data_IF_229048996818
#
_entry.id   IF_229048996818
#
_cell.length_a   1.000
_cell.length_b   1.000
_cell.length_c   1.000
_cell.angle_alpha   90.00
_cell.angle_beta   90.00
_cell.angle_gamma   90.00
#
_symmetry.space_group_name_H-M   'P 1'
#
loop_
_entity.id
_entity.type
_entity.pdbx_description
1 polymer ?
#
# COMPACT_ATOMS: atom_id res chain seq x y z
N UNK A 1 -16.79 -19.32 17.47
CA UNK A 1 -16.07 -18.28 17.95
C UNK A 1 -16.33 -17.38 17.51
N UNK A 2 -16.24 -16.40 18.52
CA UNK A 2 -16.86 -14.78 18.67
C UNK A 2 -15.90 -14.20 18.21
N UNK A 3 -16.46 -13.54 16.36
CA UNK A 3 -15.68 -12.21 15.98
C UNK A 3 -15.48 -11.26 17.34
N UNK A 4 -14.78 -10.74 16.97
CA UNK A 4 -14.20 -9.50 17.85
C UNK A 4 -14.27 -8.36 16.39
N UNK A 5 -15.43 -7.87 17.30
CA UNK A 5 -15.58 -6.46 16.75
C UNK A 5 -14.71 -5.34 16.90
N UNK A 6 -13.84 -4.67 16.64
CA UNK A 6 -12.90 -3.28 16.72
C UNK A 6 -14.04 -2.42 16.67
N UNK A 7 -14.37 -1.38 17.90
CA UNK A 7 -14.84 0.21 17.50
C UNK A 7 -13.92 0.86 18.41
N UNK A 8 -13.26 1.43 17.20
CA UNK A 8 -12.93 2.91 18.04
C UNK A 8 -13.63 3.86 18.83
N UNK A 9 -14.30 4.28 19.86
CA UNK A 9 -14.76 5.00 20.72
C UNK A 9 -14.53 6.44 20.23
N UNK A 10 -15.34 6.47 19.10
CA UNK A 10 -15.20 8.11 18.49
C UNK A 10 -15.85 9.25 19.44
N UNK A 11 -16.47 8.74 20.47
CA UNK A 11 -17.14 10.11 21.35
C UNK A 11 -15.69 10.06 22.36
N UNK A 12 -15.25 8.93 22.55
CA UNK A 12 -13.61 9.32 23.68
C UNK A 12 -12.82 9.72 23.24
N UNK A 13 -12.13 9.94 21.59
CA UNK A 13 -11.19 10.38 20.71
C UNK A 13 -11.72 12.08 20.68
N UNK A 14 -13.05 12.54 20.57
CA UNK A 14 -13.86 13.93 20.68
C UNK A 14 -13.20 14.77 22.04
N UNK A 15 -13.33 13.69 22.70
CA UNK A 15 -13.40 14.71 24.59
C UNK A 15 -11.91 15.19 24.95
N UNK A 16 -10.71 14.36 24.65
CA UNK A 16 -9.44 14.61 25.05
C UNK A 16 -8.79 16.41 24.15
N UNK A 17 -9.75 16.32 23.21
CA UNK A 17 -9.07 17.89 22.11
C UNK A 17 -10.04 18.85 21.90
N UNK A 18 -10.99 19.00 22.97
CA UNK A 18 -12.17 19.80 23.12
C UNK A 18 -12.68 20.01 21.56
N UNK A 19 -12.29 19.15 21.02
CA UNK A 19 -13.90 18.81 19.31
C UNK A 19 -14.87 17.55 19.72
N UNK A 20 -16.03 18.69 19.45
CA UNK A 20 -17.31 17.47 19.06
C UNK A 20 -17.35 17.18 17.35
N UNK A 21 -17.17 16.22 17.49
CA UNK A 21 -17.40 15.65 16.26
C UNK A 21 -18.88 15.89 15.59
N UNK A 22 -18.86 17.19 14.67
CA UNK A 22 -19.80 17.38 14.00
C UNK A 22 -19.93 16.68 12.81
N UNK A 23 -21.24 16.37 12.75
CA UNK A 23 -21.82 15.43 11.94
C UNK A 23 -21.57 15.81 10.22
N UNK A 24 -21.65 15.41 9.02
CA UNK A 24 -21.40 15.69 7.88
C UNK A 24 -22.36 16.91 6.85
N UNK A 25 -23.32 16.98 8.26
CA UNK A 25 -24.48 17.69 8.09
C UNK A 25 -24.14 19.39 8.14
N UNK A 26 -23.80 19.51 9.43
CA UNK A 26 -23.15 20.58 10.10
C UNK A 26 -21.99 20.74 9.44
N UNK A 27 -21.53 20.94 8.28
CA UNK A 27 -20.19 20.94 7.57
C UNK A 27 -20.90 22.03 6.30
N UNK A 28 -22.43 21.59 5.53
CA UNK A 28 -22.75 22.02 4.39
C UNK A 28 -24.23 22.72 4.92
N UNK A 29 -24.18 23.43 5.40
CA UNK A 29 -25.42 25.19 5.19
C UNK A 29 -26.41 24.03 4.49
N UNK A 30 -27.13 23.47 5.80
CA UNK A 30 -28.62 22.62 5.76
C UNK A 30 -29.52 23.74 6.24
N UNK A 31 -30.70 23.79 5.18
CA UNK A 31 -31.76 25.25 5.53
C UNK A 31 -32.81 24.54 6.67
N UNK A 32 -32.70 25.39 7.29
CA UNK A 32 -33.91 24.87 8.87
C UNK A 32 -35.29 23.98 8.11
N UNK A 33 -35.54 24.09 6.92
CA UNK A 33 -36.85 23.93 6.57
C UNK A 33 -36.84 22.19 6.19
N UNK A 34 -35.60 21.97 6.01
CA UNK A 34 -34.96 20.58 5.52
C UNK A 34 -34.73 19.80 6.96
N UNK A 35 -34.79 20.30 7.64
CA UNK A 35 -34.54 19.69 9.21
C UNK A 35 -36.19 19.43 9.68
N UNK A 36 -36.88 20.63 9.79
CA UNK A 36 -38.55 20.57 9.99
C UNK A 36 -38.82 19.21 9.19
N UNK A 37 -38.84 18.83 7.82
CA UNK A 37 -39.48 17.75 7.29
C UNK A 37 -39.00 16.43 7.22
N UNK A 38 -37.99 16.62 8.10
CA UNK A 38 -37.22 15.00 8.68
C UNK A 38 -38.26 15.04 9.68
N UNK A 39 -38.43 16.04 10.84
CA UNK A 39 -38.80 15.67 12.21
C UNK A 39 -40.26 15.26 11.65
N UNK A 40 -41.10 15.79 10.69
CA UNK A 40 -42.56 15.10 10.21
C UNK A 40 -42.16 14.13 9.59
N UNK A 41 -41.80 13.15 9.77
CA UNK A 41 -41.53 11.84 8.81
C UNK A 41 -41.45 12.25 7.15
N UNK A 42 -41.36 12.90 6.84
CA UNK A 42 -41.25 12.93 5.45
C UNK A 42 -39.20 12.67 5.17
N UNK A 43 -38.75 11.88 4.06
CA UNK A 43 -37.71 11.41 4.31
C UNK A 43 -37.29 12.52 3.23
N UNK A 44 -36.55 13.26 3.24
CA UNK A 44 -35.22 14.39 2.28
C UNK A 44 -34.28 13.36 1.28
N UNK A 45 -34.33 12.99 0.32
CA UNK A 45 -33.28 12.37 -0.59
C UNK A 45 -31.99 13.03 -0.52
N UNK A 46 -31.87 14.30 -0.31
CA UNK A 46 -30.36 15.03 0.11
C UNK A 46 -29.34 14.38 0.78
N UNK A 47 -29.66 13.58 1.75
CA UNK A 47 -28.98 13.23 2.64
C UNK A 47 -28.32 11.94 2.22
N UNK A 48 -27.87 11.34 0.82
CA UNK A 48 -27.01 10.36 0.41
C UNK A 48 -25.76 10.62 0.56
N UNK A 49 -24.78 10.57 1.84
CA UNK A 49 -23.71 10.49 2.08
C UNK A 49 -22.70 11.05 0.88
N UNK A 50 -21.69 12.33 0.85
CA UNK A 50 -20.89 12.64 0.55
C UNK A 50 -20.19 11.82 0.40
N UNK A 51 -19.85 10.46 -0.16
CA UNK A 51 -17.98 9.93 -0.18
C UNK A 51 -16.94 11.04 -0.21
N UNK A 52 -16.05 10.52 0.44
CA UNK A 52 -14.67 11.45 0.28
C UNK A 52 -14.01 11.43 -1.09
N UNK A 53 -14.09 12.18 -1.77
CA UNK A 53 -13.26 12.51 -3.03
C UNK A 53 -12.02 11.73 -3.12
N UNK A 54 -11.53 11.17 -3.56
CA UNK A 54 -9.85 10.61 -3.69
C UNK A 54 -9.14 10.84 -4.77
N UNK A 55 -7.86 10.96 -5.09
CA UNK A 55 -7.11 11.19 -6.18
C UNK A 55 -5.96 9.51 -5.56
N UNK A 56 -5.52 8.93 -6.79
CA UNK A 56 -4.34 8.35 -6.30
C UNK A 56 -3.29 8.46 -7.79
N UNK A 57 -2.19 8.25 -6.83
CA UNK A 57 -0.71 8.10 -7.42
C UNK A 57 -0.38 7.12 -7.54
N UNK A 58 0.43 6.72 -8.70
CA UNK A 58 1.56 5.74 -8.64
C UNK A 58 0.36 4.31 -8.11
N UNK A 59 -0.49 4.63 -8.61
CA UNK A 59 -1.76 2.99 -8.00
C UNK A 59 -1.48 1.66 -8.41
N UNK A 60 -0.44 1.03 -9.19
CA UNK A 60 -0.06 0.17 -9.57
C UNK A 60 -1.46 -0.61 -9.93
N UNK A 61 -1.53 -1.98 -9.41
CA UNK A 61 -2.87 -2.67 -9.92
C UNK A 61 -4.01 -2.53 -9.02
N UNK A 62 -3.47 -1.34 -8.02
CA UNK A 62 -5.01 -0.54 -7.17
C UNK A 62 -4.54 -1.24 -5.37
N UNK A 63 -3.88 -1.74 -5.44
CA UNK A 63 -3.43 -2.32 -3.73
C UNK A 63 -3.69 -1.79 -2.30
N UNK A 64 -3.16 -0.27 -2.40
CA UNK A 64 -3.50 1.30 -1.55
C UNK A 64 -5.22 1.26 -1.64
N UNK A 65 -5.30 1.25 -3.33
CA UNK A 65 -6.67 1.64 -3.52
C UNK A 65 -7.75 1.00 -2.50
N UNK A 66 -7.68 -0.31 -3.12
CA UNK A 66 -8.47 -1.12 -2.37
C UNK A 66 -8.86 -0.80 -0.97
N UNK A 67 -8.03 -0.75 -0.07
CA UNK A 67 -8.23 -0.14 0.84
C UNK A 67 -9.25 0.90 1.41
N UNK A 68 -8.98 2.30 0.79
CA UNK A 68 -10.20 3.39 0.74
C UNK A 68 -11.51 3.34 0.52
N UNK A 69 -11.17 2.15 -0.97
CA UNK A 69 -12.74 1.76 -1.50
C UNK A 69 -13.43 0.89 -0.62
N UNK A 70 -13.01 0.31 0.17
CA UNK A 70 -13.34 -0.94 1.54
C UNK A 70 -14.08 0.34 2.37
N UNK A 71 -13.54 1.49 2.61
CA UNK A 71 -14.14 2.92 3.51
C UNK A 71 -14.57 3.67 2.87
N UNK A 72 -15.56 3.29 1.65
CA UNK A 72 -16.49 4.27 1.12
C UNK A 72 -15.66 5.38 0.20
N UNK A 73 -14.55 5.18 0.09
CA UNK A 73 -14.11 6.62 -0.82
C UNK A 73 -14.66 6.82 -2.20
N UNK A 74 -14.36 7.52 -3.02
CA UNK A 74 -14.72 7.72 -4.35
C UNK A 74 -13.64 7.89 -4.73
N UNK A 75 -13.09 7.01 -5.75
CA UNK A 75 -11.81 7.34 -6.36
C UNK A 75 -12.52 7.89 -7.21
N UNK A 76 -11.88 8.92 -7.68
CA UNK A 76 -11.83 9.58 -8.50
C UNK A 76 -11.33 10.09 -10.20
N UNK A 77 -9.91 9.80 -9.65
CA UNK A 77 -8.52 9.83 -10.26
C UNK A 77 -7.54 8.93 -10.09
N UNK A 78 -7.34 7.98 -10.95
CA UNK A 78 -6.01 7.08 -10.31
C UNK A 78 -4.93 7.59 -11.85
N UNK A 79 -3.39 7.05 -11.44
CA UNK A 79 -2.48 7.00 -12.53
C UNK A 79 -1.40 6.02 -12.19
N UNK A 80 -1.07 5.31 -12.90
CA UNK A 80 0.04 4.52 -13.66
C UNK A 80 1.20 4.83 -14.89
N UNK A 81 2.33 4.68 -15.06
CA UNK A 81 2.57 4.88 -16.15
C UNK A 81 3.03 2.92 -17.03
N UNK A 82 3.33 3.18 -17.97
CA UNK A 82 3.94 2.00 -18.62
C UNK A 82 5.70 2.01 -18.08
N UNK A 83 6.14 1.15 -17.59
CA UNK A 83 7.40 0.66 -17.13
C UNK A 83 7.87 -0.01 -18.59
N UNK A 84 7.56 -1.10 -18.67
CA UNK A 84 8.14 -1.57 -19.93
C UNK A 84 6.96 -2.80 -21.06
N UNK A 85 7.53 -3.05 -22.16
CA UNK A 85 7.03 -3.85 -23.12
C UNK A 85 6.25 -5.51 -22.40
N UNK A 86 6.93 -5.95 -21.51
CA UNK A 86 7.03 -7.06 -20.70
C UNK A 86 5.58 -7.10 -19.77
N UNK A 87 5.20 -5.87 -19.47
CA UNK A 87 4.03 -5.84 -18.43
C UNK A 87 2.65 -5.35 -19.25
N UNK A 88 2.83 -5.14 -20.64
CA UNK A 88 1.69 -4.65 -21.91
C UNK A 88 0.91 -4.30 -20.81
N UNK A 89 0.49 -3.11 -19.68
CA UNK A 89 -0.25 -2.84 -19.00
C UNK A 89 -1.09 -3.26 -18.42
N UNK A 90 -0.62 -4.55 -18.24
CA UNK A 90 -1.83 -5.33 -17.22
C UNK A 90 -2.10 -5.01 -15.71
N UNK A 91 -1.49 -3.98 -15.33
CA UNK A 91 -1.41 -3.56 -14.04
C UNK A 91 -2.63 -2.81 -13.82
N UNK A 92 -2.81 -2.26 -15.41
CA UNK A 92 -3.94 -0.96 -15.62
C UNK A 92 -5.22 -1.88 -15.95
N UNK A 93 -5.06 -3.01 -16.46
CA UNK A 93 -5.97 -4.07 -16.44
C UNK A 93 -6.76 -4.46 -15.05
N UNK A 94 -5.60 -4.44 -14.47
CA UNK A 94 -6.18 -5.18 -13.41
C UNK A 94 -6.87 -4.30 -12.62
N UNK A 95 -6.24 -3.22 -12.56
CA UNK A 95 -7.15 -1.93 -11.73
C UNK A 95 -8.32 -2.11 -12.22
N UNK A 96 -8.84 -1.77 -13.58
CA UNK A 96 -9.96 -1.81 -14.21
C UNK A 96 -11.14 -2.75 -14.00
N UNK A 97 -10.54 -3.92 -13.95
CA UNK A 97 -11.10 -4.82 -13.64
C UNK A 97 -11.49 -4.93 -11.44
N UNK A 98 -10.92 -4.66 -11.05
CA UNK A 98 -11.24 -4.49 -9.69
C UNK A 98 -11.38 -3.22 -9.41
N UNK A 99 -11.23 -2.12 -9.68
CA UNK A 99 -11.56 -0.80 -8.96
C UNK A 99 -12.52 0.49 -9.78
N UNK A 100 -11.85 0.15 -10.83
CA UNK A 100 -12.70 1.11 -12.21
C UNK A 100 -11.70 1.98 -12.95
N UNK A 101 -12.84 2.36 -14.40
CA UNK A 101 -12.03 3.03 -15.56
C UNK A 101 -11.82 4.33 -15.16
N UNK A 102 -11.31 4.89 -14.08
CA UNK A 102 -10.92 6.51 -13.70
C UNK A 102 -9.33 5.77 -13.79
N UNK A 103 -8.79 5.25 -14.13
CA UNK A 103 -7.36 4.79 -14.02
C UNK A 103 -7.06 5.48 -15.84
N UNK A 104 -5.60 6.32 -15.20
CA UNK A 104 -5.21 6.70 -16.73
C UNK A 104 -3.78 6.39 -16.76
N UNK A 105 -3.24 5.82 -17.60
CA UNK A 105 -1.90 4.90 -18.10
C UNK A 105 -1.29 6.18 -18.52
N UNK A 106 -0.55 7.35 -17.88
CA UNK A 106 0.46 8.23 -17.88
C UNK A 106 1.27 8.62 -16.70
N UNK A 107 2.47 8.90 -17.27
CA UNK A 107 3.74 9.32 -16.09
C UNK A 107 3.18 10.68 -15.40
N UNK A 108 3.30 10.67 -14.05
CA UNK A 108 2.77 11.40 -13.22
C UNK A 108 3.36 12.88 -13.74
N UNK A 109 4.57 13.13 -14.25
CA UNK A 109 5.59 13.84 -15.14
C UNK A 109 5.33 14.78 -15.62
N UNK A 110 4.15 14.52 -16.78
CA UNK A 110 3.53 14.88 -17.45
C UNK A 110 2.24 15.26 -17.37
N UNK A 111 1.66 15.32 -15.83
CA UNK A 111 0.15 15.86 -15.43
C UNK A 111 0.78 17.54 -15.22
N UNK A 112 -0.21 18.55 -16.00
CA UNK A 112 -0.18 20.21 -15.45
C UNK A 112 -1.08 19.83 -14.17
N UNK A 113 -1.53 21.18 -14.16
CA UNK A 113 -2.35 21.73 -13.13
C UNK A 113 -4.03 21.42 -13.55
N UNK A 114 -4.32 21.61 -15.19
CA UNK A 114 -5.33 21.48 -15.51
C UNK A 114 -5.59 20.40 -15.90
N UNK A 115 -4.48 19.40 -15.87
CA UNK A 115 -5.14 17.82 -15.82
C UNK A 115 -5.58 17.23 -14.54
N UNK A 116 -5.17 17.81 -13.32
CA UNK A 116 -5.97 17.15 -11.86
C UNK A 116 -7.13 18.13 -11.70
N UNK A 117 -7.53 17.12 -10.79
CA UNK A 117 -9.07 17.43 -10.36
C UNK A 117 -8.83 17.84 -9.39
N UNK A 118 -10.29 18.25 -8.88
CA UNK A 118 -10.15 18.75 -7.40
C UNK A 118 -10.95 17.41 -6.67
N UNK A 119 -9.87 17.29 -5.34
CA UNK A 119 -10.44 16.45 -4.32
C UNK A 119 -10.54 16.48 -3.38
N UNK A 120 -10.84 15.82 -2.23
CA UNK A 120 -10.76 16.16 -0.93
C UNK A 120 -9.55 15.33 -0.04
N UNK A 121 -8.98 14.45 -0.85
CA UNK A 121 -8.06 13.01 -0.34
C UNK A 121 -7.17 12.62 -1.27
N UNK A 122 -5.92 12.81 -1.01
CA UNK A 122 -4.32 11.76 -2.40
C UNK A 122 -3.88 10.82 -1.33
N UNK A 123 -3.89 9.61 -2.08
CA UNK A 123 -3.24 8.85 -1.57
C UNK A 123 -2.13 8.59 -2.85
N UNK A 124 -0.68 8.54 -2.68
CA UNK A 124 0.70 8.20 -3.59
C UNK A 124 1.70 6.60 -3.05
N UNK A 125 1.41 6.00 -3.98
CA UNK A 125 2.70 5.43 -3.53
C UNK A 125 3.88 5.41 -4.03
N UNK A 126 4.75 6.26 -3.80
CA UNK A 126 5.84 7.01 -4.81
C UNK A 126 6.68 6.14 -4.83
N UNK A 127 7.13 5.83 -6.20
CA UNK A 127 8.17 4.52 -6.80
C UNK A 127 9.88 5.20 -5.88
N UNK A 128 10.23 4.28 -5.38
CA UNK A 128 11.46 4.54 -3.97
C UNK A 128 12.92 3.37 -5.61
N UNK A 129 12.03 3.87 -6.64
CA UNK A 129 13.74 3.24 -7.29
C UNK A 129 14.82 4.81 -6.99
N UNK A 130 15.75 3.75 -6.55
CA UNK A 130 17.40 4.12 -6.00
C UNK A 130 17.56 4.62 -4.75
N UNK A 131 16.99 4.35 -3.75
CA UNK A 131 17.58 4.03 -2.31
C UNK A 131 18.12 3.00 -1.64
N UNK A 132 18.26 2.23 -2.54
CA UNK A 132 19.36 0.93 -2.23
C UNK A 132 21.18 1.60 -2.00
N UNK A 133 21.65 1.00 -0.76
CA UNK A 133 23.08 1.09 -0.34
C UNK A 133 24.04 1.69 -2.01
N UNK A 134 23.57 0.75 -2.74
CA UNK A 134 24.65 0.69 -4.06
C UNK A 134 24.40 1.81 -5.19
N UNK A 135 23.50 2.70 -5.00
CA UNK A 135 22.92 3.49 -5.96
C UNK A 135 22.41 5.22 -5.52
N UNK A 136 22.52 5.20 -3.93
CA UNK A 136 22.25 6.25 -3.36
C UNK A 136 23.49 7.54 -4.23
N UNK A 137 24.75 6.86 -4.77
CA UNK A 137 25.76 7.85 -5.74
C UNK A 137 25.16 8.61 -7.20
N UNK A 138 24.27 7.29 -7.62
CA UNK A 138 24.14 7.65 -9.11
C UNK A 138 22.58 8.28 -9.50
N UNK A 139 21.23 8.37 -7.98
CA UNK A 139 20.17 9.08 -8.33
C UNK A 139 20.25 10.57 -7.65
N UNK A 140 20.98 11.27 -7.83
CA UNK A 140 21.49 12.26 -6.89
C UNK A 140 22.28 12.22 -8.02
N UNK A 141 21.81 13.09 -9.45
CA UNK A 141 22.95 13.50 -10.45
C UNK A 141 24.39 14.22 -9.87
N UNK A 142 24.49 14.79 -8.63
CA UNK A 142 25.51 15.06 -7.49
C UNK A 142 25.15 14.70 -6.57
N UNK A 143 25.94 14.50 -5.59
CA UNK A 143 25.74 14.52 -3.97
C UNK A 143 25.02 15.36 -3.41
N UNK A 144 24.63 16.72 -4.34
CA UNK A 144 24.11 18.04 -3.49
C UNK A 144 22.34 18.25 -4.46
N UNK A 145 22.28 16.79 -5.22
CA UNK A 145 20.68 17.50 -5.72
C UNK A 145 19.37 16.88 -4.05
N UNK A 146 18.86 17.90 -3.91
CA UNK A 146 18.00 17.69 -2.66
C UNK A 146 16.83 17.47 -3.12
N UNK A 147 16.62 17.14 -4.43
CA UNK A 147 14.97 17.26 -5.10
C UNK A 147 14.88 16.13 -5.85
N UNK A 148 13.93 15.17 -5.68
CA UNK A 148 13.32 13.93 -6.40
C UNK A 148 12.08 14.47 -7.26
N UNK A 149 12.58 14.05 -8.73
CA UNK A 149 11.46 14.49 -9.77
C UNK A 149 9.70 13.85 -9.37
N UNK A 150 9.90 13.00 -8.85
CA UNK A 150 8.57 12.27 -8.67
C UNK A 150 7.84 12.78 -7.05
N UNK A 151 9.06 13.10 -6.40
CA UNK A 151 8.46 13.56 -4.92
C UNK A 151 8.21 15.21 -5.52
N UNK A 152 8.85 15.91 -5.99
CA UNK A 152 8.61 17.36 -6.54
C UNK A 152 7.50 17.00 -6.99
N UNK A 153 6.93 16.65 -7.94
CA UNK A 153 5.66 16.38 -8.76
C UNK A 153 4.87 15.84 -7.88
N UNK A 154 4.60 15.06 -7.07
CA UNK A 154 3.31 14.85 -6.72
C UNK A 154 3.41 15.76 -5.29
N UNK A 155 4.05 17.41 -4.97
CA UNK A 155 4.42 17.79 -3.67
C UNK A 155 3.18 19.00 -4.61
N UNK A 156 3.30 19.20 -6.11
CA UNK A 156 2.80 19.92 -6.96
C UNK A 156 1.39 19.83 -7.14
N UNK A 157 0.86 17.99 -7.32
CA UNK A 157 -0.21 17.82 -7.51
C UNK A 157 -0.85 17.78 -6.31
N UNK A 158 -0.35 17.52 -5.01
CA UNK A 158 -1.09 18.04 -3.71
C UNK A 158 -1.75 19.15 -3.48
N UNK A 159 -0.95 20.15 -3.92
CA UNK A 159 -1.32 21.73 -3.96
C UNK A 159 -2.30 21.92 -5.15
N UNK A 160 -2.04 21.42 -6.67
CA UNK A 160 -3.24 21.71 -7.48
C UNK A 160 -4.45 21.04 -6.92
N UNK A 161 -4.75 20.09 -6.54
CA UNK A 161 -5.53 19.41 -6.28
C UNK A 161 -6.70 19.88 -4.79
N UNK A 162 -5.57 20.83 -4.72
CA UNK A 162 -6.73 21.76 -3.07
C UNK A 162 -7.03 20.41 -2.18
N UNK A 163 -6.62 19.08 -1.65
CA UNK A 163 -7.05 18.04 -0.94
C UNK A 163 -6.54 18.97 0.63
N UNK A 164 -7.43 18.31 1.55
CA UNK A 164 -7.68 18.41 2.87
C UNK A 164 -6.58 17.58 3.67
N UNK A 165 -6.53 16.42 2.75
CA UNK A 165 -5.76 15.28 3.14
C UNK A 165 -4.69 14.43 2.47
N UNK A 166 -3.80 13.93 2.46
CA UNK A 166 -2.97 13.19 1.78
C UNK A 166 -2.35 11.96 2.67
N UNK A 167 -1.92 11.04 1.46
CA UNK A 167 -1.40 9.75 2.71
C UNK A 167 -0.28 9.43 1.89
N UNK A 168 1.47 9.67 1.69
CA UNK A 168 2.07 8.77 1.25
C UNK A 168 2.58 7.80 2.11
N UNK A 169 2.11 6.63 0.82
CA UNK A 169 3.98 4.95 1.58
C UNK A 169 4.72 5.30 0.99
N UNK A 170 5.80 4.45 1.42
CA UNK A 170 7.08 4.12 0.95
C UNK A 170 7.86 3.44 2.00
N UNK A 171 9.66 3.08 1.35
CA UNK A 171 10.28 1.95 1.89
C UNK A 171 10.35 3.07 3.06
N UNK A 172 10.87 2.06 4.60
CA UNK A 172 11.45 2.87 5.70
C UNK A 172 11.95 3.20 5.54
N UNK A 173 13.67 3.70 4.90
CA UNK A 173 15.04 4.44 4.80
C UNK A 173 14.39 5.63 4.00
N UNK A 174 13.34 5.94 3.56
CA UNK A 174 12.74 7.39 2.99
C UNK A 174 12.58 8.56 3.74
N UNK A 175 12.34 8.06 5.24
CA UNK A 175 12.36 8.73 5.94
C UNK A 175 13.28 9.31 6.69
N UNK A 176 14.47 8.57 6.91
CA UNK A 176 15.50 8.75 7.29
C UNK A 176 17.11 9.10 6.11
N UNK A 177 16.48 9.17 4.89
CA UNK A 177 17.58 9.41 3.56
C UNK A 177 18.14 10.99 4.02
N UNK A 178 19.55 11.10 3.36
CA UNK A 178 20.36 12.23 3.86
C UNK A 178 19.32 13.28 4.96
N UNK A 179 19.17 12.49 5.99
CA UNK A 179 18.84 13.55 7.75
C UNK A 179 17.50 13.44 7.32
N UNK A 180 16.94 12.84 6.65
CA UNK A 180 15.41 13.13 6.61
C UNK A 180 15.15 14.15 5.58
N UNK A 181 16.19 14.20 4.61
CA UNK A 181 15.88 15.65 3.45
C UNK A 181 14.15 15.20 2.98
N UNK A 182 13.68 15.05 2.49
CA UNK A 182 12.02 14.66 1.97
C UNK A 182 11.58 15.19 3.00
N UNK A 183 11.25 14.66 3.89
CA UNK A 183 10.14 15.06 5.23
C UNK A 183 10.42 16.68 5.40
N UNK A 184 11.95 17.07 5.62
CA UNK A 184 12.02 18.37 5.25
C UNK A 184 11.18 19.24 4.53
N UNK A 185 11.45 18.74 3.12
CA UNK A 185 10.84 19.08 1.69
C UNK A 185 9.82 18.81 1.77
N UNK A 186 8.63 18.36 2.33
CA UNK A 186 7.75 17.78 2.56
C UNK A 186 6.56 18.99 3.58
N UNK A 187 7.57 19.15 4.84
CA UNK A 187 7.39 20.18 5.49
C UNK A 187 6.85 21.82 4.83
N UNK A 188 8.42 21.65 3.99
CA UNK A 188 8.65 23.02 3.71
C UNK A 188 7.20 22.86 1.97
N UNK A 189 7.29 22.64 1.23
CA UNK A 189 6.63 22.50 0.28
C UNK A 189 4.74 22.82 0.61
N UNK A 190 4.47 21.84 1.71
CA UNK A 190 3.23 21.99 2.59
C UNK A 190 3.07 22.19 3.48
N UNK A 191 3.74 23.70 3.58
CA UNK A 191 3.79 24.13 5.19
C UNK A 191 2.05 24.83 5.56
N UNK A 192 0.52 24.52 4.71
CA UNK A 192 -0.14 24.75 4.95
C UNK A 192 -0.76 23.17 5.51
N UNK A 193 -0.34 22.05 5.65
CA UNK A 193 -0.35 20.97 6.32
C UNK A 193 0.38 20.69 7.81
N UNK A 194 -0.22 20.24 8.43
CA UNK A 194 0.20 19.73 9.38
C UNK A 194 0.35 17.88 9.27
N UNK A 195 1.58 17.78 9.41
CA UNK A 195 2.02 16.45 8.99
C UNK A 195 2.86 15.26 9.84
N UNK A 196 2.89 14.12 10.15
CA UNK A 196 2.46 13.38 10.95
C UNK A 196 3.26 11.67 9.90
N UNK A 197 4.85 11.75 10.27
CA UNK A 197 5.40 10.23 10.06
C UNK A 197 5.23 8.77 10.76
N UNK A 198 5.48 8.10 10.33
CA UNK A 198 5.24 6.21 10.75
C UNK A 198 5.87 5.06 10.19
N UNK A 199 6.59 4.57 10.96
CA UNK A 199 6.97 3.04 9.84
C UNK A 199 6.15 2.23 10.38
N UNK A 200 5.63 1.44 9.89
CA UNK A 200 4.36 0.56 10.05
C UNK A 200 5.33 -0.81 10.03
N UNK A 201 4.97 -1.73 10.83
CA UNK A 201 5.23 -3.38 10.26
C UNK A 201 3.75 -3.67 10.64
N UNK A 202 3.69 -4.13 8.95
CA UNK A 202 2.32 -5.29 8.62
C UNK A 202 2.22 -6.07 9.60
N UNK A 203 2.62 -7.18 9.78
CA UNK A 203 2.41 -7.84 10.86
C UNK A 203 2.17 -7.86 12.47
N UNK A 204 2.05 -5.98 12.71
CA UNK A 204 1.56 -5.54 13.75
C UNK A 204 0.15 -5.26 13.68
N UNK A 205 -0.58 -5.69 12.21
CA UNK A 205 -1.72 -5.39 11.92
C UNK A 205 -2.39 -6.70 10.76
N UNK A 206 -1.93 -7.72 11.37
CA UNK A 206 -1.97 -9.13 11.14
C UNK A 206 -1.76 -10.07 10.40
N UNK A 207 -0.53 -9.29 9.15
CA UNK A 207 -0.43 -9.78 7.95
C UNK A 207 0.67 -10.93 8.00
N UNK A 208 0.32 -11.74 7.28
CA UNK A 208 1.37 -13.10 7.29
C UNK A 208 2.82 -12.74 6.53
N UNK A 209 3.33 -11.53 6.21
CA UNK A 209 4.14 -10.46 6.01
C UNK A 209 5.09 -10.09 7.09
N UNK A 210 6.22 -10.26 7.41
CA UNK A 210 7.20 -9.33 7.62
C UNK A 210 7.28 -7.84 6.58
N UNK A 211 6.62 -6.40 6.45
CA UNK A 211 7.16 -5.68 6.18
C UNK A 211 6.89 -4.78 6.48
N UNK A 212 8.07 -3.57 6.94
CA UNK A 212 7.77 -2.35 7.09
C UNK A 212 7.85 -1.28 6.10
N UNK A 213 6.72 -0.22 6.37
CA UNK A 213 6.54 0.80 5.59
C UNK A 213 6.13 1.90 5.82
N UNK A 214 7.05 3.22 5.21
CA UNK A 214 6.93 4.39 5.94
C UNK A 214 5.55 5.11 5.61
N UNK A 215 4.69 5.90 6.19
CA UNK A 215 3.45 6.58 6.03
C UNK A 215 3.95 7.91 6.56
N UNK A 216 3.36 8.83 5.54
CA UNK A 216 3.43 10.28 5.68
C UNK A 216 2.12 10.29 5.66
N UNK A 217 1.33 11.03 6.67
CA UNK A 217 -0.17 11.98 6.40
C UNK A 217 0.36 13.01 6.91
N UNK A 218 -0.75 14.08 6.08
CA UNK A 218 -0.67 15.18 5.79
C UNK A 218 -2.32 15.52 6.25
N UNK A 219 -2.75 16.35 7.17
CA UNK A 219 -4.23 17.27 7.00
C UNK A 219 -3.74 18.80 6.95
N UNK A 220 -4.53 19.45 6.29
CA UNK A 220 -4.94 20.75 6.46
C UNK A 220 -5.93 21.33 7.17
N UNK A 221 -5.58 21.92 8.56
CA UNK A 221 -6.42 22.33 9.60
C UNK A 221 -6.99 21.56 10.33
N UNK A 222 -6.06 20.29 10.55
CA UNK A 222 -6.24 19.49 11.63
C UNK A 222 -4.78 18.68 12.03
N UNK A 223 -4.65 18.12 12.93
CA UNK A 223 -4.06 17.23 13.63
C UNK A 223 -3.72 16.33 13.05
N UNK A 224 -2.79 15.35 12.18
CA UNK A 224 -2.72 13.76 11.93
C UNK A 224 -2.47 12.99 13.06
N UNK A 225 -3.49 11.81 12.83
CA UNK A 225 -2.87 10.73 13.99
C UNK A 225 -2.81 9.70 13.01
N UNK A 226 -1.58 8.71 13.20
CA UNK A 226 -1.58 7.56 12.91
C UNK A 226 -1.16 6.25 14.23
N UNK A 227 -2.13 6.24 14.73
CA UNK A 227 -2.02 5.47 15.69
C UNK A 227 -2.55 4.08 15.30
N UNK A 228 -2.11 3.13 15.69
CA UNK A 228 -2.41 1.56 14.95
C UNK A 228 -3.01 0.90 16.07
N UNK A 229 -3.40 0.40 16.22
CA UNK A 229 -4.24 -0.94 17.14
C UNK A 229 -3.12 -2.37 16.93
N UNK A 230 -2.92 -2.44 17.97
CA UNK A 230 -2.48 -3.40 17.63
C UNK A 230 -3.26 -4.71 18.13
N UNK A 231 -3.17 -5.56 16.42
CA UNK A 231 -4.29 -6.59 16.44
C UNK A 231 -3.63 -7.91 17.25
N UNK A 232 -4.58 -8.43 18.05
CA UNK A 232 -3.74 -9.47 18.93
C UNK A 232 -3.54 -11.09 17.76
N UNK A 233 -4.05 -10.81 16.79
CA UNK A 233 -3.88 -12.38 16.25
C UNK A 233 -2.71 -12.14 15.00
N UNK A 234 -1.93 -12.66 15.35
CA UNK A 234 -1.20 -12.73 13.90
C UNK A 234 -1.84 -13.86 12.71
N UNK A 235 -1.54 -13.62 11.98
CA UNK A 235 -1.71 -14.33 10.63
C UNK A 235 -0.28 -14.90 9.87
N UNK A 236 -0.31 -16.14 10.36
CA UNK A 236 0.74 -16.97 9.50
C UNK A 236 0.69 -17.16 8.43
N UNK A 237 2.25 -17.64 7.70
CA UNK A 237 1.98 -18.03 6.04
C UNK A 237 1.04 -19.15 6.26
N UNK A 238 0.78 -20.61 7.19
CA UNK A 238 -0.19 -21.68 7.08
C UNK A 238 -1.49 -20.53 6.79
N UNK A 239 -1.69 -19.77 8.07
CA UNK A 239 -3.36 -19.55 7.29
C UNK A 239 -3.44 -18.53 6.24
N UNK A 240 -2.45 -18.11 5.86
CA UNK A 240 -2.41 -17.11 4.67
C UNK A 240 -3.03 -18.42 3.04
N UNK A 241 -2.31 -19.44 3.40
CA UNK A 241 -2.29 -20.48 2.32
C UNK A 241 -3.69 -21.21 2.28
N UNK A 242 -4.69 -21.40 3.30
CA UNK A 242 -6.04 -22.13 3.53
C UNK A 242 -6.59 -21.73 2.67
N UNK A 243 -7.54 -22.71 2.07
CA UNK A 243 -8.31 -22.51 0.90
C UNK A 243 -7.77 -22.11 -0.44
N UNK A 244 -6.50 -22.48 -0.72
CA UNK A 244 -6.25 -21.69 -2.04
C UNK A 244 -5.81 -23.06 -3.38
N UNK A 245 -6.50 -23.93 -3.22
CA UNK A 245 -6.49 -24.91 -3.90
C UNK A 245 -7.94 -24.98 -5.11
N UNK A 246 -7.45 -24.65 -6.40
CA UNK A 246 -8.31 -24.29 -7.07
C UNK A 246 -8.84 -22.57 -7.60
N UNK A 247 -8.02 -22.24 -6.84
CA UNK A 247 -8.20 -21.17 -6.90
C UNK A 247 -7.57 -20.12 -8.09
N UNK A 248 -8.11 -19.00 -8.71
CA UNK A 248 -7.37 -18.24 -10.04
C UNK A 248 -5.60 -18.14 -9.68
N UNK A 249 -4.77 -18.49 -10.92
CA UNK A 249 -3.43 -18.18 -10.79
C UNK A 249 -3.04 -19.19 -9.62
N UNK A 250 -3.52 -20.26 -9.13
CA UNK A 250 -2.66 -21.37 -8.45
C UNK A 250 -1.78 -21.83 -8.88
N UNK A 251 -1.68 -22.15 -9.96
CA UNK A 251 -1.03 -23.10 -10.99
C UNK A 251 0.13 -21.78 -11.56
N UNK A 252 -0.07 -20.83 -11.53
CA UNK A 252 0.94 -20.09 -12.15
C UNK A 252 2.12 -19.79 -11.25
N UNK A 253 3.37 -20.24 -11.63
CA UNK A 253 4.56 -20.45 -10.90
C UNK A 253 5.37 -20.01 -11.80
N UNK A 254 6.80 -19.99 -11.28
CA UNK A 254 8.08 -19.98 -12.32
C UNK A 254 8.41 -21.08 -12.38
N UNK A 255 8.63 -22.00 -13.35
CA UNK A 255 9.36 -23.46 -13.41
C UNK A 255 11.02 -23.31 -13.11
N UNK A 256 11.02 -23.72 -11.85
CA UNK A 256 12.81 -24.30 -11.49
C UNK A 256 13.60 -25.04 -12.37
N UNK A 257 14.87 -24.49 -12.60
CA UNK A 257 16.14 -25.40 -13.32
C UNK A 257 16.10 -26.85 -12.47
N UNK A 258 16.58 -27.62 -13.12
CA UNK A 258 16.76 -28.50 -12.41
C UNK A 258 17.75 -28.90 -11.50
N UNK A 259 18.86 -27.81 -11.74
CA UNK A 259 19.91 -27.01 -10.54
C UNK A 259 19.21 -26.69 -9.38
N UNK A 260 17.99 -25.97 -9.46
CA UNK A 260 17.50 -25.39 -8.75
C UNK A 260 16.61 -26.24 -8.13
N UNK A 261 15.87 -26.82 -8.33
CA UNK A 261 15.40 -28.32 -8.20
C UNK A 261 15.91 -29.00 -6.79
N UNK A 262 17.41 -29.62 -7.42
CA UNK A 262 18.18 -30.47 -6.60
C UNK A 262 18.55 -29.59 -5.40
N UNK A 263 19.05 -28.39 -5.24
CA UNK A 263 18.90 -27.11 -4.13
C UNK A 263 17.77 -27.42 -3.15
N UNK A 264 16.94 -27.26 -3.56
CA UNK A 264 15.34 -26.72 -2.57
C UNK A 264 15.25 -28.02 -1.92
N UNK A 265 15.85 -29.03 -2.20
CA UNK A 265 15.33 -30.37 -1.56
C UNK A 265 16.38 -30.31 -0.26
N UNK A 266 17.50 -29.50 -0.24
CA UNK A 266 18.17 -29.55 1.34
C UNK A 266 18.12 -28.04 2.07
N UNK A 267 16.86 -27.53 1.50
CA UNK A 267 16.52 -26.67 2.87
C UNK A 267 15.50 -26.86 3.17
N UNK A 268 15.41 -26.78 4.59
CA UNK A 268 14.33 -27.18 5.64
C UNK A 268 13.43 -25.84 5.54
N UNK A 269 12.42 -26.05 6.03
CA UNK A 269 11.30 -24.51 6.26
C UNK A 269 12.13 -22.98 7.41
N UNK A 270 12.05 -22.09 7.02
CA UNK A 270 13.11 -21.19 7.18
C UNK A 270 14.60 -20.87 6.90
N UNK A 271 15.19 -22.25 6.10
CA UNK A 271 16.12 -22.29 5.66
C UNK A 271 16.37 -21.30 4.34
N UNK A 272 17.35 -21.22 3.77
CA UNK A 272 18.03 -20.52 2.64
C UNK A 272 19.22 -21.34 1.88
N UNK A 273 19.97 -20.82 0.91
CA UNK A 273 20.88 -21.63 0.20
C UNK A 273 22.08 -21.92 1.47
N UNK A 274 22.22 -21.16 2.45
CA UNK A 274 23.45 -21.94 3.30
C UNK A 274 22.70 -23.24 4.01
N UNK A 275 21.69 -23.73 4.26
CA UNK A 275 21.74 -25.05 3.65
C UNK A 275 21.61 -26.09 2.87
N UNK A 276 22.31 -25.47 1.84
CA UNK A 276 22.41 -26.48 0.35
C UNK A 276 23.88 -26.84 1.10
N UNK A 277 24.16 -27.90 0.19
CA UNK A 277 25.58 -28.81 0.22
C UNK A 277 26.56 -27.74 -0.93
N UNK A 278 27.81 -27.48 -0.56
CA UNK A 278 28.83 -26.54 -1.28
C UNK A 278 29.00 -26.97 -2.72
N UNK A 279 29.34 -28.02 -2.82
CA UNK A 279 29.19 -28.42 -4.44
C UNK A 279 28.22 -28.29 -4.90
N UNK A 280 26.34 -28.13 -4.37
CA UNK A 280 25.40 -27.59 -5.42
C UNK A 280 25.51 -26.29 -5.46
N UNK A 281 25.97 -25.19 -4.55
CA UNK A 281 25.84 -23.38 -4.47
C UNK A 281 26.84 -23.45 -6.39
N UNK A 282 26.08 -22.07 -5.95
CA UNK A 282 27.40 -21.52 -7.55
C UNK A 282 28.60 -21.01 -7.12
N UNK A 283 29.47 -21.26 -7.58
CA UNK A 283 30.52 -20.51 -7.58
C UNK A 283 30.18 -18.82 -7.69
N UNK A 284 29.47 -18.16 -8.03
CA UNK A 284 29.28 -16.55 -7.75
C UNK A 284 28.48 -16.59 -6.97
N UNK A 285 28.98 -15.74 -6.13
CA UNK A 285 28.07 -15.63 -4.62
C UNK A 285 26.76 -15.03 -4.90
N UNK A 286 25.71 -16.08 -4.89
CA UNK A 286 24.37 -15.53 -4.53
C UNK A 286 23.94 -14.91 -3.02
N UNK A 287 22.92 -13.97 -3.15
CA UNK A 287 22.75 -13.02 -2.44
C UNK A 287 21.93 -14.57 -1.19
N UNK A 288 22.12 -14.19 -0.10
CA UNK A 288 21.64 -15.07 0.98
C UNK A 288 20.32 -15.33 1.36
N UNK A 289 19.78 -14.90 0.72
CA UNK A 289 17.71 -14.62 0.41
C UNK A 289 17.67 -15.91 -0.77
N UNK A 290 18.76 -16.56 -1.57
CA UNK A 290 18.39 -17.43 -2.83
C UNK A 290 17.41 -18.36 -2.02
N UNK A 291 17.14 -18.78 -2.62
CA UNK A 291 16.26 -20.60 -2.52
C UNK A 291 15.52 -20.22 -0.78
N UNK A 292 15.25 -19.10 -0.34
CA UNK A 292 14.73 -19.22 1.05
C UNK A 292 12.92 -19.97 0.88
N UNK A 293 13.20 -20.93 1.42
CA UNK A 293 11.89 -21.76 1.93
C UNK A 293 10.93 -20.36 3.25
N UNK A 294 10.05 -20.30 3.23
CA UNK A 294 8.71 -20.32 3.79
C UNK A 294 9.05 -21.36 5.19
N UNK A 295 8.78 -20.80 5.93
CA UNK A 295 7.98 -21.08 7.05
C UNK A 295 6.68 -21.30 7.86
N UNK A 296 5.70 -22.24 7.57
CA UNK A 296 4.21 -22.26 7.50
C UNK A 296 3.79 -22.04 9.13
N UNK A 297 4.82 -21.48 10.13
CA UNK A 297 4.50 -21.68 11.61
C UNK A 297 5.00 -20.02 11.40
N UNK A 298 5.76 -19.22 10.90
CA UNK A 298 6.34 -18.07 10.67
C UNK A 298 5.58 -17.30 9.75
N UNK A 299 6.16 -16.00 9.71
CA UNK A 299 5.90 -14.68 8.86
C UNK A 299 6.94 -14.94 7.41
N UNK A 300 6.29 -14.64 6.40
CA UNK A 300 7.38 -14.38 5.14
C UNK A 300 7.68 -13.23 5.22
N UNK A 301 9.38 -13.10 4.66
CA UNK A 301 10.20 -11.76 4.99
C UNK A 301 9.26 -11.33 3.68
N UNK A 302 9.92 -9.77 3.59
CA UNK A 302 9.58 -8.92 2.73
C UNK A 302 9.73 -9.32 1.18
N UNK A 303 8.56 -9.84 0.66
CA UNK A 303 8.61 -9.80 -0.69
C UNK A 303 8.50 -8.68 -2.18
N UNK A 304 9.94 -8.91 -2.41
CA UNK A 304 9.94 -7.49 -3.35
C UNK A 304 9.34 -7.75 -4.65
N UNK A 305 9.03 -8.81 -5.44
CA UNK A 305 8.40 -8.67 -6.52
C UNK A 305 7.53 -10.28 -6.28
N UNK A 306 6.29 -10.07 -6.71
CA UNK A 306 5.01 -11.02 -7.23
C UNK A 306 5.79 -12.59 -7.78
N UNK A 307 7.22 -12.69 -8.29
CA UNK A 307 7.35 -13.04 -9.21
C UNK A 307 9.29 -13.19 -8.93
N UNK A 308 9.71 -13.39 -7.72
CA UNK A 308 10.49 -13.02 -7.40
C UNK A 308 11.31 -15.09 -7.70
N UNK A 309 12.75 -15.98 -7.99
CA UNK A 309 13.07 -16.57 -7.85
C UNK A 309 14.02 -17.22 -6.81
N UNK A 310 13.32 -16.24 -5.73
CA UNK A 310 14.14 -16.41 -4.46
C UNK A 310 13.50 -17.47 -3.24
N UNK A 311 11.92 -16.51 -3.23
CA UNK A 311 10.83 -17.77 -2.28
C UNK A 311 9.92 -19.24 -2.62
N UNK A 312 10.64 -20.04 -2.14
CA UNK A 312 10.32 -21.59 -2.34
C UNK A 312 8.88 -21.78 -1.43
N UNK A 313 7.98 -22.61 -1.87
CA UNK A 313 6.58 -23.38 -1.17
C UNK A 313 7.31 -23.96 0.51
N UNK A 314 6.44 -23.22 1.40
CA UNK A 314 7.16 -24.22 2.62
C UNK A 314 7.31 -25.98 2.68
N UNK A 315 6.80 -26.58 1.58
CA UNK A 315 6.62 -27.97 1.54
C UNK A 315 7.20 -28.22 0.46
N UNK A 316 7.02 -27.88 -0.81
CA UNK A 316 7.38 -28.26 -1.91
C UNK A 316 8.49 -27.52 -2.44
N UNK A 317 8.95 -28.41 -3.63
CA UNK A 317 10.54 -27.75 -4.48
C UNK A 317 9.77 -27.17 -5.90
N UNK A 318 8.92 -25.85 -5.32
CA UNK A 318 8.48 -25.28 -6.40
C UNK A 318 9.05 -23.33 -5.45
N UNK A 319 8.89 -22.64 -6.62
CA UNK A 319 8.38 -21.15 -6.07
C UNK A 319 7.01 -20.86 -5.55
N UNK A 320 6.80 -20.15 -4.89
CA UNK A 320 5.28 -19.46 -4.70
C UNK A 320 5.14 -19.13 -6.16
N UNK A 321 3.34 -19.36 -5.79
CA UNK A 321 2.04 -19.33 -6.74
C UNK A 321 2.11 -17.84 -7.00
N UNK A 322 1.64 -17.41 -8.29
CA UNK A 322 0.97 -15.97 -8.01
C UNK A 322 -0.11 -15.61 -7.17
N UNK A 323 -1.05 -16.43 -6.89
CA UNK A 323 -1.81 -16.44 -5.62
C UNK A 323 -1.46 -16.94 -4.13
N UNK A 324 -0.13 -17.62 -3.78
CA UNK A 324 0.11 -17.83 -2.79
C UNK A 324 0.68 -16.55 -2.46
N UNK A 325 1.71 -15.77 -3.35
CA UNK A 325 1.79 -14.45 -3.08
C UNK A 325 1.00 -12.97 -2.71
N UNK A 326 0.16 -13.35 -3.63
CA UNK A 326 -0.83 -12.53 -3.35
C UNK A 326 -1.89 -12.67 -1.83
N UNK A 327 -1.70 -13.85 -1.66
CA UNK A 327 -2.28 -14.00 -0.11
C UNK A 327 -1.26 -13.41 0.88
N UNK A 328 -0.28 -13.75 0.86
CA UNK A 328 0.72 -12.78 1.56
C UNK A 328 0.73 -11.41 1.51
N UNK A 329 0.37 -10.68 0.55
CA UNK A 329 -0.11 -9.50 0.59
C UNK A 329 -1.39 -9.21 1.29
N UNK A 330 -2.00 -10.32 1.69
CA UNK A 330 -3.42 -9.67 2.73
C UNK A 330 -4.64 -9.49 1.01
N UNK A 331 -4.13 -9.32 -0.07
CA UNK A 331 -5.35 -9.56 -1.01
C UNK A 331 -6.65 -10.17 -1.57
N UNK A 332 -6.81 -10.87 -0.20
CA UNK A 332 -8.04 -11.64 0.09
C UNK A 332 -9.03 -11.59 0.42
N UNK A 333 -8.96 -11.17 2.00
CA UNK A 333 -10.03 -11.26 2.80
C UNK A 333 -11.34 -10.24 2.88
N UNK A 334 -11.46 -9.55 1.95
CA UNK A 334 -12.43 -9.16 1.30
C UNK A 334 -13.07 -9.20 -0.15
N UNK A 335 -13.19 -10.98 -0.47
CA UNK A 335 -14.13 -11.13 -1.81
C UNK A 335 -15.10 -12.21 -0.65
N UNK A 336 -16.22 -11.50 0.22
CA UNK A 336 -17.14 -12.24 0.51
C UNK A 336 -18.24 -11.47 -0.18
N UNK A 337 -18.78 -12.30 -1.00
CA UNK A 337 -20.30 -12.56 -1.99
C UNK A 337 -20.24 -11.61 -3.14
N UNK A 338 -19.75 -12.37 -4.74
CA UNK A 338 -20.52 -12.18 -5.34
C UNK A 338 -21.65 -13.65 -5.35
#
# INVERSE_FOLDING_TARGET
MQKKQYSVNLAEFGKVVNYQQIDLFDLLHVDKNDVIDSMDGRASSKIKEKAIRMMSLFSGCGSIDKAFLDENYDIVFANDRFVSRALRDNHIQTYRNNIGDHIIMRDVMEFTKEDIPEVDFLAAGIPCVDFSNLNVIKNFRNEESLQHPLVEQTLNIINWSKCKGFLIENVERFLTVKGGIMIKRFKERLSNFNIITRVIDATSLGSPQKRKRAFILGLNGAEPNLDIPHLAQLTTVRDAFENIEGKPQQDMYFTPTSKTLERMKHVPQGGNINSVPLELRSEKKKFSNFCQRLDLNGHAPTITHVQDEVFIHPLLNRYLTVRETARLFSLWRQMMSA
#
